data_IF_595075119392
#
_entry.id   IF_595075119392
#
_cell.length_a   1.000
_cell.length_b   1.000
_cell.length_c   1.000
_cell.angle_alpha   90.00
_cell.angle_beta   90.00
_cell.angle_gamma   90.00
#
_symmetry.space_group_name_H-M   'P 1'
#
loop_
_entity.id
_entity.type
_entity.pdbx_description
1 polymer ?
#
# COMPACT_ATOMS: atom_id res chain seq x y z
N UNK A 1 -29.34 58.58 -63.96
CA UNK A 1 -29.95 57.78 -63.48
C UNK A 1 -28.99 56.12 -63.09
N UNK A 2 -29.07 55.90 -62.02
CA UNK A 2 -27.89 54.31 -61.68
C UNK A 2 -29.22 53.59 -60.89
N UNK A 3 -29.93 52.45 -61.51
CA UNK A 3 -30.42 51.23 -60.34
C UNK A 3 -29.00 50.28 -59.61
N UNK A 4 -29.70 50.57 -58.47
CA UNK A 4 -28.97 49.64 -57.47
C UNK A 4 -29.84 48.45 -57.46
N UNK A 5 -28.89 47.45 -57.90
CA UNK A 5 -29.73 46.08 -57.84
C UNK A 5 -29.55 45.46 -56.48
N UNK A 6 -30.04 44.92 -55.67
CA UNK A 6 -30.24 44.35 -54.51
C UNK A 6 -29.52 43.17 -54.62
N UNK A 7 -28.40 42.56 -53.50
CA UNK A 7 -27.78 41.07 -53.29
C UNK A 7 -28.78 40.40 -52.68
N UNK A 8 -29.33 38.88 -53.09
CA UNK A 8 -30.36 38.09 -52.71
C UNK A 8 -29.50 37.48 -50.98
N UNK A 9 -30.23 37.17 -50.21
CA UNK A 9 -30.01 36.50 -49.07
C UNK A 9 -29.74 35.05 -49.35
N UNK A 10 -28.81 34.69 -48.73
CA UNK A 10 -28.41 33.48 -48.48
C UNK A 10 -28.84 32.50 -47.29
N UNK A 11 -30.11 32.14 -47.02
CA UNK A 11 -30.12 32.01 -45.54
C UNK A 11 -28.96 30.40 -45.47
N UNK A 12 -28.23 30.52 -44.88
CA UNK A 12 -26.96 30.15 -43.62
C UNK A 12 -27.98 29.45 -42.74
N UNK A 13 -27.99 28.11 -42.47
CA UNK A 13 -28.74 26.99 -41.60
C UNK A 13 -27.15 27.45 -40.40
N UNK A 14 -27.80 27.73 -39.21
CA UNK A 14 -26.70 28.01 -38.16
C UNK A 14 -26.73 27.02 -37.17
N UNK A 15 -27.64 26.00 -37.57
CA UNK A 15 -27.34 24.77 -36.80
C UNK A 15 -26.17 23.59 -37.27
N UNK A 16 -25.62 23.52 -38.16
CA UNK A 16 -24.23 22.54 -37.98
C UNK A 16 -23.45 22.94 -37.56
N UNK A 17 -22.86 24.48 -37.61
CA UNK A 17 -21.45 24.87 -37.27
C UNK A 17 -21.44 24.95 -35.96
N UNK A 18 -22.37 24.77 -35.13
CA UNK A 18 -22.40 24.75 -33.34
C UNK A 18 -22.58 23.82 -32.82
N UNK A 19 -22.39 22.82 -33.76
CA UNK A 19 -22.73 21.60 -33.38
C UNK A 19 -20.92 21.08 -33.15
N UNK A 20 -20.33 21.28 -34.24
CA UNK A 20 -18.46 20.84 -34.40
C UNK A 20 -18.03 22.26 -33.68
N UNK A 21 -18.49 23.28 -33.71
CA UNK A 21 -17.58 23.41 -32.65
C UNK A 21 -17.48 23.32 -31.25
N UNK A 22 -18.60 22.86 -30.66
CA UNK A 22 -18.36 22.24 -29.35
C UNK A 22 -17.71 20.94 -29.25
N UNK A 23 -17.66 20.18 -30.00
CA UNK A 23 -17.13 18.90 -29.92
C UNK A 23 -15.87 18.82 -30.30
N UNK A 24 -15.31 19.92 -30.79
CA UNK A 24 -13.60 20.10 -30.88
C UNK A 24 -13.14 20.60 -29.69
N UNK A 25 -14.12 21.66 -29.26
CA UNK A 25 -13.20 22.37 -27.60
C UNK A 25 -13.15 21.40 -26.43
N UNK A 26 -14.22 20.41 -26.44
CA UNK A 26 -14.17 19.25 -24.93
C UNK A 26 -13.31 18.03 -25.76
N UNK A 27 -12.58 17.94 -26.43
CA UNK A 27 -11.77 16.43 -26.87
C UNK A 27 -10.40 17.04 -26.19
N UNK A 28 -9.67 18.00 -26.69
CA UNK A 28 -8.36 18.56 -25.51
C UNK A 28 -8.58 18.17 -24.35
N UNK A 29 -9.63 18.91 -23.49
CA UNK A 29 -9.63 19.06 -22.00
C UNK A 29 -9.83 17.30 -21.86
N UNK A 30 -10.88 16.59 -22.69
CA UNK A 30 -10.84 15.15 -22.20
C UNK A 30 -9.58 14.60 -21.99
N UNK A 31 -8.93 14.56 -23.39
CA UNK A 31 -7.37 13.83 -23.18
C UNK A 31 -6.36 14.57 -22.49
N UNK A 32 -6.48 15.76 -21.96
CA UNK A 32 -5.30 15.91 -20.82
C UNK A 32 -5.32 15.74 -19.66
N UNK A 33 -7.09 15.61 -19.16
CA UNK A 33 -7.55 14.99 -18.06
C UNK A 33 -7.05 13.67 -17.90
N UNK A 34 -7.21 12.59 -18.83
CA UNK A 34 -7.05 11.42 -19.16
C UNK A 34 -5.84 11.02 -18.30
N UNK A 35 -4.78 11.83 -19.83
CA UNK A 35 -3.46 11.84 -19.43
C UNK A 35 -2.91 12.53 -18.21
N UNK A 36 -3.38 13.33 -17.14
CA UNK A 36 -2.67 13.91 -15.69
C UNK A 36 -3.16 12.23 -15.06
N UNK A 37 -4.31 11.64 -14.89
CA UNK A 37 -4.74 10.26 -14.31
C UNK A 37 -3.92 9.04 -14.45
N UNK A 38 -3.68 8.93 -16.01
CA UNK A 38 -2.29 7.73 -16.19
C UNK A 38 -0.87 8.34 -15.84
N UNK A 39 -0.28 9.38 -16.02
CA UNK A 39 0.89 9.73 -15.11
C UNK A 39 0.51 9.67 -13.47
N UNK A 40 -0.67 10.31 -12.86
CA UNK A 40 -0.98 9.99 -11.15
C UNK A 40 -1.23 8.42 -10.95
N UNK A 41 -1.13 7.70 -12.01
CA UNK A 41 -1.00 6.12 -11.50
C UNK A 41 0.56 5.75 -11.62
N UNK A 42 0.94 6.14 -12.86
CA UNK A 42 2.51 5.65 -12.94
C UNK A 42 3.08 6.13 -12.02
N UNK A 43 2.82 7.74 -11.89
CA UNK A 43 3.34 8.31 -10.06
C UNK A 43 3.37 7.41 -8.69
N UNK A 44 2.53 7.34 -8.63
CA UNK A 44 1.90 6.34 -7.75
C UNK A 44 2.78 4.45 -7.51
N UNK A 45 2.47 4.32 -8.66
CA UNK A 45 3.08 2.98 -9.01
C UNK A 45 4.41 3.10 -8.39
N UNK A 46 5.54 3.94 -9.33
CA UNK A 46 6.99 4.59 -8.53
C UNK A 46 7.05 4.69 -7.32
N UNK A 47 5.95 5.42 -6.86
CA UNK A 47 6.14 5.79 -5.12
C UNK A 47 6.20 4.46 -4.40
N UNK A 48 5.68 3.38 -4.74
CA UNK A 48 5.79 2.27 -3.42
C UNK A 48 7.19 1.76 -4.13
N UNK A 49 8.18 2.27 -4.82
CA UNK A 49 9.51 1.76 -5.04
C UNK A 49 10.62 2.74 -4.41
N UNK A 50 9.75 3.22 -3.29
CA UNK A 50 10.61 4.50 -2.49
C UNK A 50 11.49 3.97 -1.54
N UNK A 51 12.92 3.84 -1.23
CA UNK A 51 13.56 3.12 -0.38
C UNK A 51 13.16 3.09 1.00
N UNK A 52 12.22 3.69 1.62
CA UNK A 52 11.35 3.37 3.06
C UNK A 52 10.94 2.52 2.69
N UNK A 53 9.57 2.19 1.77
CA UNK A 53 8.84 1.30 1.27
C UNK A 53 9.19 -0.13 0.98
N UNK A 54 10.95 -0.05 -0.15
CA UNK A 54 10.96 -1.75 -0.17
C UNK A 54 11.83 -2.01 1.28
N UNK A 55 12.41 -1.38 2.03
CA UNK A 55 13.51 -1.50 2.93
C UNK A 55 11.93 -1.94 4.49
N UNK A 56 11.14 -1.24 4.65
CA UNK A 56 9.73 -1.77 5.19
C UNK A 56 9.05 -3.21 5.09
N UNK A 57 9.20 -2.91 3.63
CA UNK A 57 8.44 -4.16 2.74
C UNK A 57 9.31 -5.72 3.29
N UNK A 58 10.54 -5.22 2.90
CA UNK A 58 11.68 -5.98 3.02
C UNK A 58 11.75 -6.94 4.73
N UNK A 59 11.51 -6.10 5.49
CA UNK A 59 11.77 -6.51 6.73
C UNK A 59 10.07 -7.17 7.40
N UNK A 60 9.02 -6.75 6.81
CA UNK A 60 7.64 -7.42 6.58
C UNK A 60 7.40 -8.95 6.34
N UNK A 61 8.18 -9.05 5.12
CA UNK A 61 8.12 -10.04 4.29
C UNK A 61 8.76 -11.25 4.78
N UNK A 62 10.09 -10.98 4.93
CA UNK A 62 11.22 -11.81 5.50
C UNK A 62 10.98 -13.03 5.83
N UNK A 63 9.95 -13.50 6.35
CA UNK A 63 9.62 -14.49 6.95
C UNK A 63 8.58 -15.19 6.75
N UNK A 64 7.72 -14.64 5.67
CA UNK A 64 6.88 -15.03 4.56
C UNK A 64 7.77 -15.72 3.68
N UNK A 65 6.69 -17.32 3.30
CA UNK A 65 7.00 -18.20 2.50
C UNK A 65 6.23 -18.23 0.97
N UNK A 66 4.64 -17.24 1.49
CA UNK A 66 3.90 -17.82 0.82
C UNK A 66 4.12 -16.26 -0.44
N UNK A 67 4.13 -16.47 -1.37
CA UNK A 67 4.03 -15.23 -2.40
C UNK A 67 2.59 -14.67 -2.29
N UNK A 68 1.57 -15.50 -2.46
CA UNK A 68 0.01 -14.90 -2.23
C UNK A 68 -0.14 -14.02 -0.98
N UNK A 69 0.33 -14.59 -0.02
CA UNK A 69 0.09 -13.71 1.60
C UNK A 69 1.20 -12.39 1.16
N UNK A 70 2.36 -12.28 0.39
CA UNK A 70 3.05 -10.97 0.79
C UNK A 70 2.06 -10.61 -0.29
N UNK A 71 2.10 -10.74 -1.04
CA UNK A 71 1.42 -9.64 -2.18
C UNK A 71 0.09 -9.32 -1.58
N UNK A 72 -0.67 -9.52 -0.72
CA UNK A 72 -2.13 -9.69 0.52
C UNK A 72 -1.96 -8.76 1.37
N UNK A 73 -0.35 -8.64 2.21
CA UNK A 73 0.20 -7.78 3.20
C UNK A 73 0.07 -6.58 2.58
N UNK A 74 1.05 -6.78 0.94
CA UNK A 74 1.16 -5.63 0.40
C UNK A 74 0.36 -4.76 -0.52
N UNK A 75 -1.10 -5.27 -0.25
CA UNK A 75 -2.35 -4.87 -0.69
C UNK A 75 -3.00 -3.84 0.52
N UNK A 76 -2.78 -4.33 1.49
CA UNK A 76 -3.39 -4.30 2.89
C UNK A 76 -2.64 -2.66 3.52
N UNK A 77 -1.12 -3.09 3.10
CA UNK A 77 -0.25 -1.90 3.49
C UNK A 77 -0.09 -0.52 2.63
N UNK A 78 -1.05 -1.14 1.01
CA UNK A 78 -0.86 -0.08 0.32
C UNK A 78 -2.91 0.55 0.26
N UNK A 79 -3.30 -0.20 0.96
CA UNK A 79 -4.85 0.43 1.02
C UNK A 79 -4.75 1.37 2.59
N UNK A 80 -4.08 1.11 3.69
CA UNK A 80 -3.51 2.07 4.67
C UNK A 80 -2.69 3.08 4.49
N UNK A 81 -1.96 2.97 3.59
CA UNK A 81 -1.26 4.23 3.03
C UNK A 81 -2.17 5.39 1.89
N UNK A 82 -2.58 4.84 1.15
CA UNK A 82 -3.78 5.32 0.27
C UNK A 82 -4.63 6.05 1.74
N UNK A 83 -5.16 5.28 2.19
CA UNK A 83 -6.45 6.16 3.29
C UNK A 83 -6.04 7.26 3.15
N UNK A 84 -4.23 7.23 3.85
CA UNK A 84 -3.93 8.62 4.66
C UNK A 84 -3.70 9.38 3.49
N UNK A 85 -3.33 8.83 2.37
CA UNK A 85 -2.56 10.14 1.62
C UNK A 85 -4.56 11.01 1.21
N UNK A 86 -4.92 10.16 0.96
CA UNK A 86 -6.23 10.69 0.41
C UNK A 86 -6.63 11.15 1.31
N UNK A 87 -7.30 11.14 2.66
CA UNK A 87 -7.68 11.51 3.71
C UNK A 87 -6.83 13.26 4.13
N UNK A 88 -5.48 12.67 4.30
CA UNK A 88 -4.72 14.08 4.87
C UNK A 88 -4.52 15.28 3.15
N UNK A 89 -4.57 14.99 2.11
CA UNK A 89 -4.40 15.39 0.86
C UNK A 89 -5.62 16.34 0.01
N UNK A 90 -6.85 14.96 0.48
CA UNK A 90 -8.05 16.14 0.01
C UNK A 90 -8.28 17.16 1.87
N UNK A 91 -7.98 17.07 2.38
CA UNK A 91 -8.24 17.67 3.38
C UNK A 91 -7.31 19.36 3.29
N UNK A 92 -5.94 18.90 3.05
CA UNK A 92 -4.75 20.25 2.48
C UNK A 92 -5.47 20.39 1.04
N UNK A 93 -5.91 20.18 -0.02
CA UNK A 93 -6.81 20.45 -1.24
C UNK A 93 -7.79 21.12 -0.69
N UNK A 94 -8.52 20.87 -0.04
CA UNK A 94 -10.04 21.10 -0.15
C UNK A 94 -10.61 22.77 1.03
N UNK A 95 -9.41 22.47 2.14
CA UNK A 95 -9.70 23.16 2.84
C UNK A 95 -8.31 24.37 3.10
N UNK A 96 -7.38 24.53 2.04
CA UNK A 96 -6.37 25.14 2.04
C UNK A 96 -5.64 24.95 3.07
N UNK A 97 -5.63 23.85 3.85
CA UNK A 97 -4.63 23.73 5.10
C UNK A 97 -2.64 23.83 4.75
N UNK A 98 -2.11 25.06 5.29
CA UNK A 98 -0.93 24.55 5.36
C UNK A 98 -0.28 24.21 6.60
N UNK A 99 0.33 23.09 5.91
CA UNK A 99 0.90 21.94 7.38
C UNK A 99 2.02 22.96 8.15
N UNK A 100 2.30 23.32 9.49
CA UNK A 100 3.54 23.92 9.70
C UNK A 100 4.83 23.00 10.15
N UNK A 101 6.12 23.64 9.47
CA UNK A 101 7.07 22.60 9.20
C UNK A 101 7.55 21.36 10.23
N UNK A 102 7.13 21.94 11.95
CA UNK A 102 7.47 20.61 12.46
C UNK A 102 6.18 19.77 12.93
N UNK A 103 5.21 19.54 11.88
CA UNK A 103 4.18 18.70 11.91
C UNK A 103 4.55 17.69 10.90
N UNK A 104 5.11 18.75 9.60
CA UNK A 104 5.85 17.64 8.47
C UNK A 104 6.76 17.09 8.87
N UNK A 105 7.68 17.46 9.46
CA UNK A 105 9.20 17.15 10.53
C UNK A 105 8.89 15.69 11.25
N UNK A 106 8.01 15.68 12.28
CA UNK A 106 7.08 14.60 12.90
C UNK A 106 6.27 13.58 12.29
N UNK A 107 5.52 13.80 11.34
CA UNK A 107 5.06 13.16 10.68
C UNK A 107 6.20 12.06 9.40
N UNK A 108 7.22 13.09 8.92
CA UNK A 108 8.42 12.28 8.58
C UNK A 108 9.15 11.14 9.44
N UNK A 109 9.49 11.55 10.80
CA UNK A 109 10.06 11.36 12.26
C UNK A 109 9.23 10.22 12.58
N UNK A 110 8.15 9.87 12.49
CA UNK A 110 7.44 8.70 12.65
C UNK A 110 7.94 7.32 12.17
N UNK A 111 7.84 7.89 10.85
CA UNK A 111 8.81 6.66 9.98
C UNK A 111 9.95 6.04 9.98
N UNK A 112 10.77 7.30 10.35
CA UNK A 112 12.16 6.84 11.02
C UNK A 112 11.89 5.48 12.53
N UNK A 113 10.91 6.07 13.05
CA UNK A 113 10.58 5.08 14.58
C UNK A 113 10.28 3.89 14.30
N UNK A 114 8.77 4.02 13.21
CA UNK A 114 8.41 2.35 12.30
C UNK A 114 9.57 1.54 12.09
N UNK A 115 10.31 2.08 11.40
CA UNK A 115 11.40 1.83 10.70
C UNK A 115 12.38 1.17 11.63
N UNK A 116 12.78 1.65 12.74
CA UNK A 116 13.37 1.14 13.81
C UNK A 116 13.10 0.13 14.43
N UNK A 117 11.97 0.34 15.22
CA UNK A 117 10.30 -0.70 15.28
C UNK A 117 10.91 -2.09 14.60
N UNK A 118 10.35 -1.87 13.47
CA UNK A 118 10.47 -3.11 12.42
C UNK A 118 11.59 -3.52 12.54
N UNK A 119 12.62 -2.78 12.56
CA UNK A 119 14.14 -3.87 12.48
C UNK A 119 14.47 -4.54 13.63
N UNK A 120 14.16 -3.95 14.89
CA UNK A 120 14.36 -4.65 16.47
C UNK A 120 13.32 -5.58 16.41
N UNK A 121 12.13 -5.62 15.99
CA UNK A 121 11.43 -7.04 16.79
C UNK A 121 11.39 -8.15 15.36
N UNK A 122 11.99 -7.98 13.67
CA UNK A 122 12.77 -8.94 13.17
C UNK A 122 13.89 -9.36 13.49
N UNK A 123 14.66 -8.48 14.16
CA UNK A 123 16.16 -8.71 14.56
C UNK A 123 15.72 -9.62 15.67
N UNK A 124 15.34 -9.34 16.67
CA UNK A 124 15.02 -10.13 18.06
C UNK A 124 14.18 -11.52 17.96
N UNK A 125 13.36 -11.72 16.85
CA UNK A 125 12.52 -12.21 16.86
C UNK A 125 11.09 -12.27 17.66
N UNK A 126 11.10 -10.81 18.37
CA UNK A 126 9.49 -10.55 19.11
C UNK A 126 8.49 -10.70 18.32
N UNK A 127 8.73 -10.55 16.68
CA UNK A 127 7.69 -10.69 16.05
C UNK A 127 6.74 -12.22 16.29
N UNK A 128 7.64 -13.07 15.98
CA UNK A 128 7.20 -14.11 16.10
C UNK A 128 5.97 -14.51 17.46
N UNK A 129 6.86 -14.58 18.76
CA UNK A 129 6.10 -14.16 19.96
C UNK A 129 5.21 -13.65 19.88
N UNK A 130 4.68 -12.20 19.51
CA UNK A 130 3.44 -11.26 19.35
C UNK A 130 2.48 -12.06 18.87
N UNK A 131 2.64 -12.94 17.48
CA UNK A 131 2.12 -13.14 16.41
C UNK A 131 1.17 -14.50 16.90
N UNK A 132 2.03 -15.43 17.99
CA UNK A 132 1.83 -16.61 18.77
C UNK A 132 0.97 -16.40 19.79
N UNK A 133 0.92 -15.07 20.38
CA UNK A 133 0.53 -14.46 21.54
C UNK A 133 -0.71 -14.25 21.03
N UNK A 134 -0.67 -12.99 20.07
CA UNK A 134 -2.14 -12.91 19.50
C UNK A 134 -3.06 -14.04 18.33
N UNK A 135 -2.46 -15.15 18.04
CA UNK A 135 -2.92 -15.80 17.31
C UNK A 135 -4.26 -16.36 18.67
N UNK A 136 -5.03 -16.96 17.95
CA UNK A 136 -6.01 -17.25 18.97
C UNK A 136 -5.82 -18.92 19.21
N UNK A 137 -5.14 -19.01 20.26
CA UNK A 137 -4.59 -20.42 20.83
C UNK A 137 -5.96 -21.51 20.65
N UNK A 138 -5.85 -22.25 19.82
CA UNK A 138 -7.12 -22.93 19.76
C UNK A 138 -6.99 -23.88 21.29
N UNK A 139 -7.73 -23.84 22.14
CA UNK A 139 -7.76 -24.70 23.48
C UNK A 139 -7.45 -25.95 23.24
N UNK A 140 -6.18 -26.49 23.95
CA UNK A 140 -6.31 -27.98 23.83
C UNK A 140 -7.13 -28.97 23.69
N UNK A 141 -8.29 -29.33 23.53
CA UNK A 141 -9.60 -30.19 23.75
C UNK A 141 -8.71 -31.40 23.22
N UNK A 142 -8.64 -31.87 24.47
CA UNK A 142 -8.60 -33.48 25.17
C UNK A 142 -9.56 -33.37 24.28
N UNK A 143 -9.73 -34.73 23.61
CA UNK A 143 -10.60 -35.03 22.75
C UNK A 143 -10.70 -34.99 21.06
N UNK A 144 -12.21 -35.65 20.78
CA UNK A 144 -12.18 -35.49 19.17
C UNK A 144 -11.89 -33.86 18.54
N UNK A 145 -10.71 -33.49 18.01
CA UNK A 145 -10.69 -32.48 17.29
C UNK A 145 -10.35 -32.26 15.80
N UNK A 146 -10.74 -31.44 15.26
CA UNK A 146 -11.03 -31.20 13.85
C UNK A 146 -9.52 -30.12 13.29
N UNK A 147 -8.61 -30.18 13.16
CA UNK A 147 -7.68 -29.28 12.47
C UNK A 147 -7.40 -29.29 11.15
N UNK A 148 -6.71 -28.25 10.45
CA UNK A 148 -6.14 -28.43 9.29
C UNK A 148 -4.74 -28.00 9.32
N UNK A 149 -4.40 -28.88 8.75
CA UNK A 149 -2.90 -29.90 8.45
C UNK A 149 -2.40 -29.47 6.62
N UNK A 150 -1.36 -29.58 6.15
CA UNK A 150 -1.08 -29.46 4.84
C UNK A 150 -0.21 -30.63 4.67
N UNK A 151 -0.48 -31.51 3.78
CA UNK A 151 0.32 -32.51 3.75
C UNK A 151 0.48 -32.18 2.19
N UNK A 152 1.33 -32.68 1.04
CA UNK A 152 1.82 -32.30 -0.10
C UNK A 152 0.79 -31.45 -0.91
N UNK A 153 0.90 -30.24 -0.46
CA UNK A 153 0.35 -28.91 -0.92
C UNK A 153 -0.98 -29.19 -1.30
N UNK A 154 -1.76 -30.07 -0.43
CA UNK A 154 -3.33 -29.60 -0.09
C UNK A 154 -4.16 -29.04 0.84
N UNK A 155 -4.33 -28.46 1.42
CA UNK A 155 -5.02 -28.41 2.60
C UNK A 155 -5.90 -28.92 2.94
N UNK A 156 -6.21 -30.05 3.93
CA UNK A 156 -7.37 -30.67 4.17
C UNK A 156 -7.89 -30.32 5.50
N UNK A 157 -9.08 -30.44 6.00
CA UNK A 157 -10.00 -30.88 7.53
C UNK A 157 -10.05 -32.44 8.02
N UNK A 158 -9.81 -32.74 8.74
CA UNK A 158 -9.86 -34.00 9.21
C UNK A 158 -10.26 -34.06 10.69
N UNK A 159 -11.45 -34.99 10.82
CA UNK A 159 -11.31 -35.20 12.52
C UNK A 159 -10.18 -36.62 12.91
N UNK A 160 -10.08 -36.58 13.90
CA UNK A 160 -9.38 -37.42 14.28
C UNK A 160 -9.20 -37.68 16.52
N UNK A 161 -9.31 -38.91 16.31
CA UNK A 161 -9.63 -38.98 17.83
C UNK A 161 -8.15 -39.59 18.49
N UNK A 162 -7.63 -39.49 19.39
CA UNK A 162 -6.12 -39.97 20.49
C UNK A 162 -6.91 -40.38 21.21
N UNK A 163 -7.32 -42.00 20.74
CA UNK A 163 -7.44 -42.86 21.63
C UNK A 163 -6.38 -43.73 21.99
N UNK A 164 -6.11 -44.41 23.06
CA UNK A 164 -4.84 -45.36 23.44
C UNK A 164 -4.94 -46.90 22.61
N UNK A 165 -6.05 -46.86 21.47
CA UNK A 165 -6.16 -47.88 20.42
C UNK A 165 -6.93 -47.48 19.08
N UNK A 166 -6.43 -47.89 18.03
CA UNK A 166 -7.32 -47.87 16.86
C UNK A 166 -7.02 -46.79 15.87
N UNK A 167 -6.47 -47.03 14.75
CA UNK A 167 -6.30 -46.11 13.96
C UNK A 167 -7.53 -46.43 13.10
N UNK A 168 -8.90 -45.93 12.76
CA UNK A 168 -9.64 -45.93 11.95
C UNK A 168 -9.86 -44.38 11.27
N UNK A 169 -9.24 -44.68 9.77
CA UNK A 169 -9.63 -43.30 9.37
C UNK A 169 -10.81 -43.33 8.23
N UNK A 170 -11.77 -42.40 8.89
CA UNK A 170 -13.07 -42.67 7.89
C UNK A 170 -12.51 -41.07 7.19
N UNK A 171 -12.75 -41.42 6.12
CA UNK A 171 -12.32 -40.26 4.69
C UNK A 171 -13.82 -39.98 4.57
N UNK A 172 -14.12 -38.12 5.40
CA UNK A 172 -15.38 -37.52 5.25
C UNK A 172 -14.73 -37.09 3.78
N UNK A 173 -15.81 -36.96 3.15
CA UNK A 173 -15.51 -36.07 1.90
C UNK A 173 -15.93 -34.56 1.97
N UNK A 174 -14.73 -33.65 2.00
CA UNK A 174 -15.08 -32.17 2.59
C UNK A 174 -15.92 -31.55 1.46
N UNK A 175 -16.79 -30.92 1.97
CA UNK A 175 -17.50 -30.21 1.24
C UNK A 175 -16.75 -29.29 0.28
N UNK A 176 -17.42 -28.79 -1.05
CA UNK A 176 -16.46 -27.78 -1.97
C UNK A 176 -16.03 -26.53 -1.24
N UNK A 177 -15.22 -26.27 -1.85
CA UNK A 177 -14.12 -25.11 -1.09
C UNK A 177 -15.12 -23.98 -1.49
N UNK A 178 -16.14 -23.32 -0.68
CA UNK A 178 -16.74 -21.58 -1.32
C UNK A 178 -15.72 -21.17 -0.91
N UNK A 179 -15.64 -19.95 -1.51
CA UNK A 179 -14.24 -18.88 -1.89
C UNK A 179 -14.43 -18.24 -0.84
N UNK A 180 -13.50 -18.85 0.30
CA UNK A 180 -13.83 -17.75 1.64
C UNK A 180 -12.29 -16.70 1.44
N UNK A 181 -13.01 -16.07 1.76
CA UNK A 181 -12.95 -14.71 1.34
C UNK A 181 -10.85 -14.78 1.75
N UNK A 182 -9.99 -14.27 0.78
CA UNK A 182 -8.47 -14.25 0.58
C UNK A 182 -8.17 -13.59 2.42
N UNK A 183 -8.85 -12.90 2.98
CA UNK A 183 -8.53 -11.97 4.23
C UNK A 183 -8.48 -12.95 5.74
N UNK A 184 -9.70 -14.06 5.21
CA UNK A 184 -10.14 -14.96 6.19
C UNK A 184 -8.64 -15.70 6.46
N UNK A 185 -7.82 -15.93 6.10
CA UNK A 185 -6.68 -16.90 5.69
C UNK A 185 -5.58 -16.12 6.58
N UNK A 186 -5.59 -14.76 6.84
CA UNK A 186 -4.40 -13.72 7.47
C UNK A 186 -5.56 -13.89 8.62
N UNK A 187 -4.83 -14.66 10.17
CA UNK A 187 -5.30 -13.71 11.47
C UNK A 187 -5.85 -12.25 11.45
N UNK A 188 -6.89 -12.13 12.19
CA UNK A 188 -6.74 -10.69 12.75
C UNK A 188 -5.75 -9.28 12.67
N UNK A 189 -4.60 -10.27 13.35
CA UNK A 189 -2.90 -9.37 13.77
C UNK A 189 -2.54 -9.28 12.51
N UNK A 190 -2.03 -10.46 11.80
CA UNK A 190 -1.56 -10.53 10.18
C UNK A 190 -2.42 -9.43 9.18
N UNK A 191 -3.75 -9.25 9.26
CA UNK A 191 -4.05 -8.24 8.25
C UNK A 191 -3.95 -6.35 9.18
N UNK A 192 -4.14 -6.76 10.33
CA UNK A 192 -4.52 -4.75 11.04
C UNK A 192 -3.19 -4.85 11.36
N UNK A 193 -2.00 -5.49 11.20
CA UNK A 193 -0.14 -4.88 11.22
C UNK A 193 -0.13 -3.87 10.00
N UNK A 194 -0.20 -4.84 8.57
CA UNK A 194 0.34 -4.09 7.46
C UNK A 194 -0.66 -3.12 7.47
N UNK A 195 -1.40 -3.00 7.78
CA UNK A 195 -2.73 -1.74 7.16
C UNK A 195 -2.42 -0.91 8.04
N UNK A 196 -1.85 -1.04 9.86
CA UNK A 196 -1.63 -0.04 10.66
C UNK A 196 -0.17 0.34 9.67
N UNK A 197 0.64 -0.05 9.58
CA UNK A 197 1.97 0.12 9.01
C UNK A 197 1.80 1.40 7.83
N UNK A 198 0.84 0.58 7.18
CA UNK A 198 0.71 1.98 6.01
C UNK A 198 0.13 3.14 6.33
N UNK A 199 -1.10 2.93 7.21
CA UNK A 199 -1.51 4.14 8.19
C UNK A 199 -0.57 5.33 8.35
N UNK A 200 0.27 4.60 9.25
CA UNK A 200 1.60 5.55 9.50
C UNK A 200 2.52 5.83 8.29
N UNK A 201 2.65 5.04 7.70
CA UNK A 201 3.83 5.60 6.09
C UNK A 201 3.55 6.31 5.49
N UNK A 202 1.81 6.64 5.12
CA UNK A 202 1.08 7.56 4.55
C UNK A 202 0.72 8.99 5.57
N UNK A 203 1.13 9.09 6.48
CA UNK A 203 1.25 10.33 6.63
C UNK A 203 2.34 11.45 6.46
N UNK A 204 3.69 10.08 6.42
CA UNK A 204 4.84 11.37 5.82
C UNK A 204 4.81 11.76 4.68
N UNK A 205 4.31 10.83 3.57
CA UNK A 205 4.12 11.05 1.80
C UNK A 205 3.10 11.97 1.48
N UNK A 206 1.92 12.17 2.45
CA UNK A 206 0.92 12.50 2.17
C UNK A 206 0.76 14.34 1.61
N UNK A 207 1.80 14.38 2.53
CA UNK A 207 2.10 16.48 2.50
C UNK A 207 2.54 16.69 0.95
N UNK A 208 4.05 15.87 0.80
CA UNK A 208 4.47 15.82 -0.60
C UNK A 208 4.09 16.10 -1.70
N UNK A 209 3.30 14.87 -1.79
CA UNK A 209 2.11 14.64 -3.39
C UNK A 209 1.00 15.24 -3.30
N UNK A 210 0.70 15.74 -2.14
CA UNK A 210 -0.58 17.00 -2.27
C UNK A 210 -0.05 18.16 -2.71
N UNK A 211 0.95 18.73 -2.37
CA UNK A 211 1.47 20.22 -2.73
C UNK A 211 2.48 19.77 -4.02
N UNK A 212 2.28 18.37 -4.58
CA UNK A 212 3.02 18.57 -5.88
C UNK A 212 1.59 18.66 -6.95
N UNK A 213 0.57 18.01 -6.37
CA UNK A 213 -0.66 17.77 -7.02
C UNK A 213 -1.36 19.33 -7.10
N UNK A 214 -1.60 20.16 -5.73
CA UNK A 214 -1.64 21.56 -6.14
C UNK A 214 -1.00 22.46 -6.68
N UNK A 215 0.22 22.38 -7.15
CA UNK A 215 1.31 22.84 -7.78
C UNK A 215 0.97 22.61 -9.31
N UNK A 216 0.39 21.45 -9.51
CA UNK A 216 -0.08 21.08 -10.81
C UNK A 216 -1.38 21.40 -10.99
N UNK A 217 -2.39 21.01 -10.42
CA UNK A 217 -4.13 20.86 -11.06
C UNK A 217 -4.47 22.25 -10.30
N UNK A 218 -5.44 23.09 -10.90
CA UNK A 218 -5.73 24.31 -10.15
C UNK A 218 -7.03 23.81 -9.66
N UNK A 219 -7.97 22.57 -10.76
CA UNK A 219 -9.45 21.95 -9.81
C UNK A 219 -9.13 21.42 -8.93
N UNK A 220 -10.28 21.77 -8.09
CA UNK A 220 -9.94 20.68 -6.52
C UNK A 220 -10.30 19.45 -6.79
N UNK A 221 -11.40 19.03 -7.74
CA UNK A 221 -11.99 17.97 -7.98
C UNK A 221 -11.37 16.95 -8.89
N UNK A 222 -10.45 17.52 -9.63
CA UNK A 222 -10.03 16.96 -10.29
C UNK A 222 -8.22 16.24 -9.62
N UNK A 223 -7.73 17.49 -8.64
CA UNK A 223 -6.87 17.40 -7.22
C UNK A 223 -7.08 15.74 -6.82
N UNK A 224 -8.26 15.88 -6.51
CA UNK A 224 -8.53 14.92 -5.50
C UNK A 224 -8.72 13.47 -5.88
N UNK A 225 -9.57 13.49 -7.58
CA UNK A 225 -9.35 12.58 -8.00
C UNK A 225 -8.42 11.94 -8.50
N UNK A 226 -7.22 12.58 -8.96
CA UNK A 226 -5.84 12.20 -8.82
C UNK A 226 -5.13 11.59 -7.81
N UNK A 227 -5.55 12.37 -6.63
CA UNK A 227 -4.56 11.62 -5.31
C UNK A 227 -5.69 9.93 -5.27
N UNK A 228 -6.31 10.04 -5.53
CA UNK A 228 -7.18 8.31 -5.49
C UNK A 228 -6.80 7.43 -6.59
N UNK A 229 -6.56 8.45 -7.90
CA UNK A 229 -5.83 7.04 -8.92
C UNK A 229 -4.07 7.00 -8.43
N UNK A 230 -3.98 7.94 -8.41
CA UNK A 230 -2.38 7.48 -7.39
C UNK A 230 -2.25 6.68 -6.36
N UNK A 231 -3.36 6.59 -5.97
CA UNK A 231 -3.30 5.96 -4.42
C UNK A 231 -3.84 4.32 -5.13
N UNK A 232 -4.05 4.34 -6.40
CA UNK A 232 -5.07 2.89 -6.72
C UNK A 232 -3.63 2.30 -7.40
N UNK A 233 -2.49 3.02 -8.01
CA UNK A 233 -1.42 2.89 -8.67
C UNK A 233 -0.08 2.37 -7.19
N UNK A 234 -0.22 3.08 -6.42
CA UNK A 234 0.47 2.90 -4.93
C UNK A 234 -0.12 1.30 -4.34
N UNK A 235 -1.31 1.08 -4.29
CA UNK A 235 -1.77 -0.36 -4.05
C UNK A 235 -1.26 -1.10 -4.90
N UNK A 236 -1.18 -1.10 -6.10
CA UNK A 236 -0.39 -2.10 -7.39
C UNK A 236 0.58 -1.99 -7.23
N UNK A 237 1.37 -1.03 -6.84
CA UNK A 237 2.83 -0.86 -6.85
C UNK A 237 3.26 -1.77 -5.47
N UNK A 238 2.63 -2.10 -4.65
CA UNK A 238 3.21 -2.23 -3.13
C UNK A 238 2.27 -4.28 -3.24
N UNK A 239 1.85 -4.05 -3.85
CA UNK A 239 1.48 -5.50 -4.25
C UNK A 239 2.73 -6.44 -4.88
N UNK A 240 2.82 -5.70 -6.12
CA UNK A 240 4.01 -5.91 -7.23
C UNK A 240 5.23 -5.65 -6.51
N UNK A 241 5.89 -5.47 -5.64
CA UNK A 241 6.76 -5.21 -5.27
C UNK A 241 6.91 -6.41 -3.94
N UNK A 242 6.21 -5.85 -3.13
CA UNK A 242 6.08 -6.94 -2.15
C UNK A 242 6.34 -8.25 -2.69
N UNK A 243 5.28 -8.80 -3.14
CA UNK A 243 5.26 -10.21 -4.24
C UNK A 243 6.90 -10.51 -4.51
N UNK A 244 7.83 -9.52 -5.32
CA UNK A 244 8.51 -9.72 -5.85
C UNK A 244 9.92 -10.14 -4.67
N UNK A 245 9.47 -9.28 -3.81
CA UNK A 245 10.56 -9.18 -2.80
C UNK A 245 10.40 -10.38 -1.41
N UNK A 246 9.39 -11.48 -1.72
CA UNK A 246 9.00 -12.22 -1.00
C UNK A 246 9.72 -13.50 -1.85
N UNK A 247 9.81 -13.67 -3.24
CA UNK A 247 10.45 -14.14 -3.99
C UNK A 247 11.96 -15.00 -3.14
N UNK A 248 12.95 -14.01 -3.71
CA UNK A 248 14.21 -14.85 -2.46
C UNK A 248 13.97 -15.65 -1.04
N UNK A 249 13.21 -14.84 -0.23
CA UNK A 249 12.52 -15.31 1.07
C UNK A 249 11.90 -16.93 0.75
N UNK A 250 11.19 -16.70 0.08
CA UNK A 250 10.27 -18.26 -0.22
C UNK A 250 11.06 -18.89 -1.15
N UNK A 251 12.16 -19.29 -1.59
CA UNK A 251 13.11 -19.47 -2.46
C UNK A 251 14.52 -20.08 -1.57
N UNK A 252 15.00 -19.59 -0.42
CA UNK A 252 15.94 -19.50 0.60
C UNK A 252 15.45 -20.36 1.12
N UNK A 253 13.88 -19.78 1.85
CA UNK A 253 13.62 -21.08 3.00
C UNK A 253 12.99 -22.26 2.91
N UNK A 254 13.35 -22.82 1.69
CA UNK A 254 13.35 -24.16 1.54
C UNK A 254 14.32 -24.96 1.28
N UNK A 255 15.53 -24.21 0.81
CA UNK A 255 16.86 -25.06 0.03
C UNK A 255 18.13 -24.42 0.89
N UNK A 256 17.74 -23.47 1.70
CA UNK A 256 19.11 -22.96 2.46
C UNK A 256 18.64 -21.92 3.57
N UNK A 257 18.39 -23.02 4.76
CA UNK A 257 17.92 -22.51 6.04
C UNK A 257 19.30 -21.23 6.63
N UNK A 258 20.47 -21.72 6.51
CA UNK A 258 21.93 -20.24 6.67
C UNK A 258 21.21 -18.61 5.84
N UNK A 259 20.99 -19.07 4.74
CA UNK A 259 20.91 -18.09 3.61
C UNK A 259 19.90 -17.58 4.08
N UNK A 260 18.29 -18.33 4.34
CA UNK A 260 17.06 -17.45 5.05
C UNK A 260 17.66 -16.49 6.26
N UNK A 261 18.31 -17.28 6.86
CA UNK A 261 18.96 -17.01 8.52
C UNK A 261 19.61 -15.28 8.09
N UNK A 262 20.09 -15.25 7.26
CA UNK A 262 21.46 -14.02 6.34
C UNK A 262 20.37 -13.06 6.12
N UNK A 263 19.25 -13.43 5.04
CA UNK A 263 18.56 -12.33 4.49
C UNK A 263 17.68 -11.63 5.61
N UNK A 264 17.28 -12.63 6.43
CA UNK A 264 16.43 -12.04 7.38
C UNK A 264 16.77 -10.71 8.51
N UNK A 265 18.28 -11.35 9.13
CA UNK A 265 19.19 -10.83 10.02
C UNK A 265 19.51 -9.39 8.93
N UNK A 266 20.02 -9.54 7.97
CA UNK A 266 19.93 -8.14 6.81
C UNK A 266 19.08 -7.44 6.72
N UNK A 267 17.56 -7.52 6.37
CA UNK A 267 16.61 -7.05 6.47
C UNK A 267 16.47 -6.09 7.29
N UNK A 268 16.61 -6.96 8.35
CA UNK A 268 16.41 -6.02 9.90
C UNK A 268 17.44 -5.30 10.36
N UNK A 269 18.69 -5.55 10.32
CA UNK A 269 19.55 -4.59 10.19
C UNK A 269 19.54 -3.49 9.48
N UNK A 270 19.16 -3.33 8.31
CA UNK A 270 19.10 -2.26 7.08
C UNK A 270 17.96 -1.10 7.71
N UNK A 271 16.81 -2.07 8.04
CA UNK A 271 15.32 -1.38 8.32
C UNK A 271 16.13 -0.75 9.48
N UNK A 272 16.75 -0.78 10.68
CA UNK A 272 17.62 -0.41 11.86
C UNK A 272 18.30 0.37 11.58
N UNK A 273 19.59 0.01 10.75
CA UNK A 273 20.40 1.71 10.03
C UNK A 273 19.72 2.59 9.50
N UNK A 274 18.41 1.96 8.49
CA UNK A 274 17.81 3.15 7.80
C UNK A 274 17.00 4.33 8.84
N UNK A 275 16.40 3.79 9.64
CA UNK A 275 15.23 4.47 10.68
C UNK A 275 16.29 5.61 11.55
N UNK A 276 17.25 4.82 11.55
CA UNK A 276 18.43 5.51 12.77
C UNK A 276 18.94 6.59 11.84
N UNK A 277 19.48 6.56 10.45
CA UNK A 277 19.92 7.31 9.55
C UNK A 277 18.56 8.64 9.61
N UNK A 278 17.15 8.38 9.19
CA UNK A 278 15.75 9.30 8.85
C UNK A 278 16.03 10.08 10.39
N UNK A 279 15.85 9.17 11.54
CA UNK A 279 15.60 9.91 12.97
C UNK A 279 16.89 11.00 12.92
N UNK A 280 18.05 10.94 12.56
CA UNK A 280 19.06 11.28 12.46
C UNK A 280 19.00 12.72 11.59
N UNK A 281 18.47 12.65 10.54
CA UNK A 281 18.39 13.35 9.08
C UNK A 281 17.77 14.63 9.72
N UNK A 282 15.80 13.82 9.74
CA UNK A 282 14.95 14.39 10.51
C UNK A 282 15.05 15.44 12.14
N UNK A 283 15.48 14.54 13.03
CA UNK A 283 15.63 15.64 14.14
C UNK A 283 16.47 16.42 14.50
N UNK A 284 17.90 16.60 14.10
CA UNK A 284 18.95 17.16 13.81
C UNK A 284 19.26 17.86 12.56
N UNK A 285 19.50 17.52 11.58
CA UNK A 285 19.97 18.26 10.62
C UNK A 285 18.82 18.94 9.75
N UNK A 286 17.78 18.37 9.86
CA UNK A 286 16.35 18.97 9.29
C UNK A 286 15.40 20.02 10.43
N UNK A 287 16.14 19.98 11.62
CA UNK A 287 15.72 20.60 12.96
C UNK A 287 14.50 20.18 13.41
N UNK A 288 13.86 19.59 13.54
CA UNK A 288 12.18 19.33 14.27
C UNK A 288 12.84 19.47 15.48
N UNK A 289 14.13 18.90 16.59
CA UNK A 289 14.15 19.32 17.69
C UNK A 289 15.03 20.56 17.94
N UNK A 290 15.25 21.57 16.72
CA UNK A 290 15.94 22.40 17.11
C UNK A 290 15.24 23.77 16.89
N UNK A 291 15.85 25.12 17.22
CA UNK A 291 14.78 26.33 17.61
C UNK A 291 14.64 26.76 15.66
N UNK A 292 15.19 26.16 14.85
CA UNK A 292 15.26 26.77 13.12
C UNK A 292 14.94 25.48 12.41
N UNK A 293 13.43 25.07 12.34
CA UNK A 293 12.91 23.62 11.78
C UNK A 293 12.84 24.13 10.03
N UNK A 294 13.38 23.60 9.50
CA UNK A 294 13.50 23.34 7.74
C UNK A 294 13.02 22.47 7.45
N UNK A 295 11.84 22.23 6.90
CA UNK A 295 11.18 21.50 6.23
C UNK A 295 10.88 21.89 5.13
N UNK A 296 10.97 21.00 3.87
CA UNK A 296 10.90 20.73 2.59
C UNK A 296 10.36 19.42 2.44
N UNK A 297 9.53 19.14 1.88
CA UNK A 297 8.64 18.00 1.63
C UNK A 297 9.50 17.23 0.41
N UNK A 298 9.79 16.05 0.93
CA UNK A 298 10.30 15.14 0.01
C UNK A 298 9.71 13.82 -0.90
#
# INVERSE_FOLDING_TARGET
MLKYGAPSKALSRPGKLRALSLSNYERPKMMGGLAILTIGFLFGMRHATDPDHVIAVSTIVSRERSIVKAALIGILWGCGHTITIVAVGAAIILFGMAIHPRVGLAMEFSVGLMLILLGVLNLTGAMQWLTQKFSPSHPKVTGDHAHLHEHNSHLHLHWHSHGPAGEHHVESVAPPARLRAPFARLGVFHTLRPLFVGIVHGLAGSAAVSLLVLSTIRDPRWAVLYLFVFGIGTIAGMMLITAAIALPFSFAGYKFAWLNRGLITASGLVSLAFGLFICYQIGLVDGLFTSHPTWAPS
#
